data_IF_570678427967
#
_entry.id   IF_570678427967
#
_cell.length_a   1.000
_cell.length_b   1.000
_cell.length_c   1.000
_cell.angle_alpha   90.00
_cell.angle_beta   90.00
_cell.angle_gamma   90.00
#
_symmetry.space_group_name_H-M   'P 1'
#
loop_
_entity.id
_entity.type
_entity.pdbx_description
1 polymer ?
#
# COMPACT_ATOMS: atom_id res chain seq x y z
N UNK A 1 12.93 -2.82 9.69
CA UNK A 1 13.46 -3.71 8.02
C UNK A 1 14.78 -2.72 8.14
N UNK A 2 15.76 -2.50 7.54
CA UNK A 2 17.03 -1.70 7.21
C UNK A 2 16.73 -1.15 6.12
N UNK A 3 16.14 -1.89 5.02
CA UNK A 3 15.62 -2.02 3.49
C UNK A 3 14.69 -1.59 3.39
N UNK A 4 13.87 -1.28 2.47
CA UNK A 4 13.00 -0.65 2.40
C UNK A 4 12.35 -0.36 0.60
N UNK A 5 13.37 -0.03 0.21
CA UNK A 5 13.71 0.36 -1.12
C UNK A 5 13.76 -0.90 -2.15
N UNK A 6 13.32 -0.97 -3.13
CA UNK A 6 13.64 -2.94 -4.05
C UNK A 6 13.93 -2.16 -5.76
N UNK A 7 14.68 -2.25 -6.56
CA UNK A 7 14.89 -2.03 -7.42
C UNK A 7 15.61 -1.01 -7.62
N UNK A 8 16.50 -0.62 -9.39
CA UNK A 8 17.71 0.47 -8.97
C UNK A 8 16.77 1.69 -10.26
N UNK A 9 16.57 1.53 -11.29
CA UNK A 9 15.76 2.40 -12.62
C UNK A 9 14.27 2.72 -12.39
N UNK A 10 14.00 1.32 -12.18
CA UNK A 10 12.36 1.15 -11.74
C UNK A 10 12.24 0.22 -10.48
N UNK A 11 12.01 1.59 -9.16
CA UNK A 11 11.94 1.49 -7.73
C UNK A 11 10.95 1.81 -7.35
N UNK A 12 10.63 0.60 -6.53
CA UNK A 12 9.65 0.74 -4.81
C UNK A 12 10.12 1.23 -3.83
N UNK A 13 9.29 1.86 -3.25
CA UNK A 13 9.89 2.52 -1.88
C UNK A 13 8.66 2.14 -0.91
N UNK A 14 8.92 1.19 -0.13
CA UNK A 14 7.39 1.28 1.09
C UNK A 14 7.41 1.80 2.18
N UNK A 15 6.79 2.61 2.99
CA UNK A 15 6.34 3.23 4.19
C UNK A 15 5.39 2.84 4.77
N UNK A 16 5.40 3.23 6.26
CA UNK A 16 4.01 3.05 7.35
C UNK A 16 4.16 2.03 7.93
N UNK A 17 3.62 1.65 9.14
CA UNK A 17 3.28 0.72 10.03
C UNK A 17 2.27 -0.06 9.78
N UNK A 18 1.43 -1.65 10.08
CA UNK A 18 0.37 -1.97 10.21
C UNK A 18 -0.57 -1.31 11.25
N UNK A 19 -0.32 -0.29 12.30
CA UNK A 19 -0.84 0.10 12.90
C UNK A 19 -0.59 1.43 13.46
N UNK A 20 0.10 1.95 12.40
CA UNK A 20 -0.24 3.29 11.60
C UNK A 20 -1.26 3.74 10.93
N UNK A 21 -1.50 5.81 10.83
CA UNK A 21 -2.91 5.48 10.38
C UNK A 21 -3.06 5.78 9.11
N UNK A 22 -1.67 5.30 7.89
CA UNK A 22 -1.55 4.29 6.63
C UNK A 22 -0.48 4.09 6.05
N UNK A 23 -0.31 3.12 5.91
CA UNK A 23 0.50 2.77 4.50
C UNK A 23 0.69 3.34 3.40
N UNK A 24 1.65 3.13 2.74
CA UNK A 24 2.11 3.23 1.11
C UNK A 24 3.20 2.61 0.53
N UNK A 25 3.17 3.06 -0.25
CA UNK A 25 4.54 3.52 -1.32
C UNK A 25 4.91 4.75 -2.67
N UNK A 26 6.08 4.69 -2.70
CA UNK A 26 6.41 5.42 -4.12
C UNK A 26 7.22 4.71 -4.97
N UNK A 27 6.66 4.80 -6.05
CA UNK A 27 6.95 4.17 -7.61
C UNK A 27 7.71 5.27 -8.47
N UNK A 28 9.04 4.81 -8.72
CA UNK A 28 10.12 5.57 -9.13
C UNK A 28 10.55 5.12 -10.42
N UNK A 29 10.87 5.84 -11.68
CA UNK A 29 11.29 5.35 -12.36
C UNK A 29 10.14 4.67 -13.89
N UNK A 30 8.92 4.99 -13.41
CA UNK A 30 7.93 5.12 -14.57
C UNK A 30 8.04 6.05 -15.69
N UNK A 31 8.25 4.92 -16.84
CA UNK A 31 8.08 6.23 -18.17
C UNK A 31 7.00 7.17 -18.07
N UNK A 32 6.69 7.93 -18.72
CA UNK A 32 5.96 8.52 -19.08
C UNK A 32 4.59 8.58 -19.78
N UNK A 33 3.80 8.67 -19.90
CA UNK A 33 2.66 8.65 -21.04
C UNK A 33 1.60 6.85 -20.45
N UNK A 34 2.44 6.42 -19.28
CA UNK A 34 1.87 4.96 -19.39
C UNK A 34 -0.06 5.73 -18.74
N UNK A 35 -0.84 4.91 -19.15
CA UNK A 35 -2.57 4.80 -19.02
C UNK A 35 -2.50 4.10 -18.13
N UNK A 36 -3.57 4.45 -16.94
CA UNK A 36 -3.66 3.20 -16.23
C UNK A 36 -5.00 3.59 -15.27
N UNK A 37 -5.50 3.05 -13.90
CA UNK A 37 -6.51 3.52 -13.22
C UNK A 37 -6.29 3.33 -11.78
N UNK A 38 -6.67 3.90 -10.62
CA UNK A 38 -6.79 3.60 -9.10
C UNK A 38 -7.56 1.83 -9.47
N UNK A 39 -8.60 1.76 -10.40
CA UNK A 39 -9.41 0.49 -10.30
C UNK A 39 -7.92 -0.56 -10.46
N UNK A 40 -7.75 -0.43 -11.54
CA UNK A 40 -6.52 -1.67 -11.90
C UNK A 40 -5.54 -2.06 -10.81
N UNK A 41 -5.05 -0.91 -9.64
CA UNK A 41 -4.27 -1.49 -8.54
C UNK A 41 -5.24 -2.14 -7.80
N UNK A 42 -6.62 -1.77 -7.50
CA UNK A 42 -7.14 -2.07 -6.69
C UNK A 42 -7.76 -3.63 -6.46
N UNK A 43 -8.13 -4.01 -8.39
CA UNK A 43 -8.24 -5.26 -7.98
C UNK A 43 -6.79 -6.24 -7.54
N UNK A 44 -5.72 -5.90 -7.96
CA UNK A 44 -4.63 -6.38 -6.74
C UNK A 44 -4.87 -6.55 -5.41
N UNK A 45 -5.36 -5.24 -5.05
CA UNK A 45 -5.19 -5.06 -3.31
C UNK A 45 -6.26 -6.14 -3.08
N UNK A 46 -7.97 -5.91 -3.77
CA UNK A 46 -9.20 -7.06 -3.22
C UNK A 46 -8.55 -8.60 -3.32
N UNK A 47 -7.35 -8.45 -4.04
CA UNK A 47 -6.95 -10.31 -4.14
C UNK A 47 -6.14 -10.29 -2.80
N UNK A 48 -5.29 -9.60 -2.12
CA UNK A 48 -4.54 -9.65 -1.16
C UNK A 48 -5.32 -9.36 0.18
N UNK A 49 -6.05 -8.35 0.46
CA UNK A 49 -6.72 -8.18 1.33
C UNK A 49 -7.28 -9.37 2.24
N UNK A 50 -6.76 -8.95 3.97
CA UNK A 50 -7.42 -10.17 4.51
C UNK A 50 -8.94 -9.98 5.16
N UNK A 51 -8.90 -11.62 5.03
CA UNK A 51 -10.38 -11.45 5.77
C UNK A 51 -11.35 -12.04 4.30
N UNK A 52 -10.57 -12.50 3.14
CA UNK A 52 -11.13 -13.57 2.53
C UNK A 52 -11.09 -15.17 2.68
N UNK A 53 -11.07 -15.55 3.73
CA UNK A 53 -11.52 -16.98 4.19
C UNK A 53 -11.42 -16.68 5.77
N UNK A 54 -12.34 -17.65 6.56
CA UNK A 54 -12.66 -17.60 7.78
C UNK A 54 -11.21 -18.04 8.54
N UNK A 55 -10.42 -18.75 7.89
CA UNK A 55 -9.29 -19.06 8.22
C UNK A 55 -8.21 -18.23 8.51
N UNK A 56 -8.42 -16.78 8.09
CA UNK A 56 -7.51 -15.93 8.36
C UNK A 56 -8.02 -14.56 9.16
N UNK A 57 -7.18 -13.47 9.24
CA UNK A 57 -7.68 -12.55 10.39
C UNK A 57 -9.03 -11.86 9.44
N UNK A 58 -9.70 -11.34 10.82
CA UNK A 58 -11.08 -10.89 10.91
C UNK A 58 -11.08 -9.44 10.58
N UNK A 59 -9.91 -8.89 10.53
CA UNK A 59 -10.28 -7.82 9.71
C UNK A 59 -10.66 -7.36 8.83
N UNK A 60 -11.62 -6.21 8.63
CA UNK A 60 -12.05 -6.01 7.06
C UNK A 60 -11.40 -4.27 6.98
N UNK A 61 -9.82 -4.65 5.95
CA UNK A 61 -9.39 -3.39 5.48
C UNK A 61 -9.96 -3.39 4.28
N UNK A 62 -10.34 -2.55 3.69
CA UNK A 62 -10.69 -1.89 2.12
C UNK A 62 -9.79 -1.90 1.32
N UNK A 63 -8.19 -1.91 1.86
CA UNK A 63 -7.44 -1.76 1.31
C UNK A 63 -7.17 -0.63 -0.02
N UNK A 64 -8.45 0.07 -0.02
CA UNK A 64 -8.59 1.37 -0.92
C UNK A 64 -7.34 1.83 -1.37
N UNK A 65 -6.93 2.40 -2.41
CA UNK A 65 -5.48 2.74 -2.49
C UNK A 65 -5.60 4.15 -3.45
N UNK A 66 -5.46 5.59 -3.01
CA UNK A 66 -5.13 6.74 -3.73
C UNK A 66 -3.75 6.86 -3.86
N UNK A 67 -3.95 7.44 -5.16
CA UNK A 67 -2.51 8.05 -5.74
C UNK A 67 -2.47 9.34 -5.90
N UNK A 68 -1.75 9.72 -5.16
CA UNK A 68 -1.32 11.14 -4.35
C UNK A 68 -0.60 11.92 -5.73
N UNK A 69 0.47 11.70 -6.46
CA UNK A 69 1.26 12.19 -7.47
C UNK A 69 1.55 10.97 -8.40
N UNK A 70 2.39 11.97 -9.00
CA UNK A 70 3.39 10.88 -10.74
C UNK A 70 2.08 10.95 -11.62
N UNK A 71 1.04 11.62 -11.69
CA UNK A 71 -0.13 11.34 -13.05
C UNK A 71 -0.81 12.43 -13.31
N UNK A 72 -1.11 12.69 -14.08
CA UNK A 72 -2.27 14.15 -14.76
C UNK A 72 -3.32 12.53 -14.92
N UNK A 73 -4.95 13.67 -15.61
CA UNK A 73 -5.72 12.81 -16.06
C UNK A 73 -5.40 12.61 -17.43
N UNK A 74 -6.19 11.40 -17.79
CA UNK A 74 -6.19 10.66 -18.71
C UNK A 74 -7.49 10.87 -20.03
N UNK A 75 -7.73 10.55 -21.03
CA UNK A 75 -8.69 10.67 -21.95
C UNK A 75 -10.09 10.43 -21.23
N UNK A 76 -10.00 9.15 -20.87
CA UNK A 76 -11.18 8.53 -20.07
C UNK A 76 -11.24 8.90 -18.90
N UNK A 77 -12.55 9.05 -18.03
CA UNK A 77 -12.88 8.95 -16.89
C UNK A 77 -12.00 8.24 -16.10
N UNK A 78 -11.77 8.33 -14.91
CA UNK A 78 -10.68 7.63 -14.32
C UNK A 78 -9.29 6.97 -14.40
N UNK A 79 -9.00 7.62 -15.85
CA UNK A 79 -7.72 7.36 -15.70
C UNK A 79 -6.62 8.32 -15.62
N UNK A 80 -5.15 7.58 -15.68
CA UNK A 80 -4.53 8.12 -14.50
C UNK A 80 -3.29 8.26 -15.81
N UNK A 81 -2.40 8.91 -16.10
CA UNK A 81 -1.36 8.89 -17.15
C UNK A 81 -0.41 9.47 -16.46
N UNK A 82 0.89 8.30 -16.25
CA UNK A 82 2.29 9.04 -15.94
C UNK A 82 3.11 9.79 -16.37
N UNK A 83 3.38 10.72 -15.43
CA UNK A 83 4.46 11.99 -16.39
C UNK A 83 5.52 11.58 -16.01
N UNK A 84 6.07 10.48 -15.96
CA UNK A 84 7.58 10.40 -15.62
C UNK A 84 8.28 10.50 -13.99
N UNK A 85 7.29 10.56 -13.10
CA UNK A 85 7.88 12.05 -11.75
C UNK A 85 7.61 10.66 -11.03
N UNK A 86 7.72 10.60 -9.59
CA UNK A 86 7.23 9.62 -9.02
C UNK A 86 5.62 9.58 -8.55
N UNK A 87 5.11 7.96 -8.54
CA UNK A 87 4.10 7.81 -8.20
C UNK A 87 3.96 7.65 -6.70
N UNK A 88 3.21 8.60 -5.85
CA UNK A 88 2.67 7.97 -4.53
C UNK A 88 1.66 7.60 -4.30
N UNK A 89 1.48 6.09 -3.79
CA UNK A 89 0.00 5.87 -3.40
C UNK A 89 0.42 5.45 -1.81
N UNK A 90 -1.32 5.64 -1.47
CA UNK A 90 -1.03 5.94 -0.17
C UNK A 90 -3.05 4.94 0.13
N UNK A 91 -2.83 3.74 1.11
CA UNK A 91 -3.76 3.02 1.52
C UNK A 91 -3.74 3.48 3.01
N UNK A 92 -5.23 4.01 3.61
CA UNK A 92 -5.61 4.02 4.93
C UNK A 92 -5.86 3.07 5.73
N UNK A 93 -5.53 2.59 6.83
CA UNK A 93 -5.79 1.86 7.86
C UNK A 93 -6.82 2.37 8.58
N UNK A 94 -8.33 1.40 8.22
CA UNK A 94 -9.32 1.48 8.79
C UNK A 94 -10.09 1.54 10.19
N UNK A 95 -9.19 -0.50 10.46
CA UNK A 95 -9.51 -1.07 11.35
C UNK A 95 -8.51 -0.81 12.30
N UNK A 96 -7.64 -0.28 12.84
CA UNK A 96 -6.49 0.04 13.41
C UNK A 96 -6.64 -0.22 14.92
N UNK A 97 -7.11 -1.32 15.33
CA UNK A 97 -6.71 -2.30 16.81
C UNK A 97 -5.72 -2.15 17.77
N UNK A 98 -5.45 -0.97 18.02
CA UNK A 98 -4.36 -0.27 18.79
C UNK A 98 -3.82 -0.89 20.42
N UNK A 99 -5.22 -1.72 20.66
CA UNK A 99 -5.41 -2.19 22.02
C UNK A 99 -4.87 -3.68 21.87
N UNK A 100 -4.87 -4.13 20.75
CA UNK A 100 -4.45 -5.60 21.14
C UNK A 100 -3.21 -5.65 20.63
N UNK A 101 -2.44 -4.88 20.44
CA UNK A 101 -1.34 -5.05 20.41
C UNK A 101 0.31 -4.30 22.08
N UNK A 102 -0.82 -3.72 22.87
CA UNK A 102 -0.60 -3.30 24.22
C UNK A 102 0.35 -4.55 25.48
N UNK A 103 -0.67 -5.73 24.69
CA UNK A 103 -0.22 -6.72 25.96
C UNK A 103 1.43 -7.38 25.35
N UNK A 104 1.20 -7.26 23.84
CA UNK A 104 2.38 -8.01 22.85
C UNK A 104 3.79 -6.89 22.96
N UNK A 105 3.72 -5.42 23.34
CA UNK A 105 4.60 -4.66 23.10
C UNK A 105 5.26 -4.87 24.43
N UNK A 106 4.83 -5.48 25.06
CA UNK A 106 5.81 -5.91 26.45
C UNK A 106 6.58 -7.32 26.61
N UNK A 107 6.71 -8.14 25.54
CA UNK A 107 6.79 -9.62 25.24
C UNK A 107 7.89 -10.09 24.05
N UNK A 108 8.54 -10.54 23.63
CA UNK A 108 9.03 -11.35 23.08
C UNK A 108 8.73 -12.24 22.30
N UNK A 109 8.25 -12.70 21.05
CA UNK A 109 7.12 -13.45 20.66
C UNK A 109 8.03 -14.28 20.42
N UNK A 110 8.66 -15.74 20.17
CA UNK A 110 9.19 -16.73 18.95
C UNK A 110 8.68 -17.09 17.38
N UNK A 111 9.67 -16.85 17.01
CA UNK A 111 9.44 -16.38 15.67
C UNK A 111 8.90 -15.09 15.29
N UNK A 112 8.70 -14.54 15.83
CA UNK A 112 8.63 -12.71 15.25
C UNK A 112 9.91 -11.93 15.31
N UNK A 113 9.90 -10.63 14.83
CA UNK A 113 10.75 -9.52 14.77
C UNK A 113 11.10 -8.73 15.47
N UNK A 114 10.12 -9.05 16.60
CA UNK A 114 10.50 -7.92 17.73
C UNK A 114 11.37 -8.50 18.87
#
# INVERSE_FOLDING_TARGET
>A
MSHNSFGHLFRVTTWGESHGPAIGCIVDGTPPGLVFSERFIQDFLDRRRPGQSRFTTQRQEPDTVRVLSGTMPGEAEGELVSTGTPIALEIQNVDQRSKDYSDIAKRYRPGHAD
#
